data_IF_829913223160
#
_entry.id   IF_829913223160
#
_cell.length_a   1.000
_cell.length_b   1.000
_cell.length_c   1.000
_cell.angle_alpha   90.00
_cell.angle_beta   90.00
_cell.angle_gamma   90.00
#
_symmetry.space_group_name_H-M   'P 1'
#
loop_
_entity.id
_entity.type
_entity.pdbx_description
1 polymer ?
#
# COMPACT_ATOMS: atom_id res chain seq x y z
N UNK A 1 -16.59 17.99 13.45
CA UNK A 1 -15.74 17.90 12.64
C UNK A 1 -16.13 16.80 10.74
N UNK A 2 -15.87 17.69 9.97
CA UNK A 2 -15.59 16.50 8.61
C UNK A 2 -14.99 15.68 8.77
N UNK A 3 -14.99 14.48 7.93
CA UNK A 3 -14.02 13.70 7.93
C UNK A 3 -13.08 13.94 6.44
N UNK A 4 -12.25 13.95 5.96
CA UNK A 4 -11.44 14.25 5.41
C UNK A 4 -12.07 13.27 3.91
N UNK A 5 -12.06 13.76 2.98
CA UNK A 5 -12.90 13.19 1.87
C UNK A 5 -11.32 12.80 0.71
N UNK A 6 -11.35 11.29 0.43
CA UNK A 6 -10.58 11.27 -0.65
C UNK A 6 -10.73 11.16 -2.09
N UNK A 7 -10.07 11.65 -2.51
CA UNK A 7 -10.49 12.31 -3.96
C UNK A 7 -10.99 10.71 -4.34
N UNK A 8 -11.93 10.60 -5.43
CA UNK A 8 -12.43 9.50 -6.26
C UNK A 8 -12.01 8.96 -6.86
N UNK A 9 -10.77 9.49 -7.34
CA UNK A 9 -10.17 8.32 -8.32
C UNK A 9 -9.16 7.49 -7.36
N UNK A 10 -8.58 7.83 -5.68
CA UNK A 10 -8.34 6.85 -4.88
C UNK A 10 -8.89 6.17 -3.93
N UNK A 11 -10.41 6.53 -3.62
CA UNK A 11 -10.89 5.74 -2.75
C UNK A 11 -11.17 3.93 -2.80
N UNK A 12 -11.05 3.84 -4.02
CA UNK A 12 -10.84 2.03 -4.39
C UNK A 12 -9.50 1.70 -3.48
N UNK A 13 -8.30 2.96 -4.16
CA UNK A 13 -7.12 2.76 -3.56
C UNK A 13 -7.13 2.22 -1.75
N UNK A 14 -7.84 3.17 -1.48
CA UNK A 14 -7.65 3.49 -0.16
C UNK A 14 -8.72 1.76 0.73
N UNK A 15 -9.57 1.36 0.38
CA UNK A 15 -10.20 0.45 0.40
C UNK A 15 -9.23 -1.06 0.24
N UNK A 16 -8.41 -0.96 -0.74
CA UNK A 16 -7.64 -2.04 -0.64
C UNK A 16 -6.60 -1.83 0.94
N UNK A 17 -5.73 -0.79 1.28
CA UNK A 17 -5.67 -0.51 1.89
C UNK A 17 -6.48 -1.11 3.55
N UNK A 18 -7.47 -0.42 3.58
CA UNK A 18 -8.19 -1.44 4.78
C UNK A 18 -8.18 -3.27 4.60
N UNK A 19 -8.26 -3.56 3.29
CA UNK A 19 -7.97 -5.30 2.89
C UNK A 19 -6.54 -5.44 3.76
N UNK A 20 -5.34 -4.77 3.41
CA UNK A 20 -4.32 -5.02 3.85
C UNK A 20 -3.82 -5.06 4.90
N UNK A 21 -4.30 -3.95 5.60
CA UNK A 21 -4.00 -3.75 7.03
C UNK A 21 -4.71 -4.52 8.19
N UNK A 22 -6.06 -5.90 7.74
CA UNK A 22 -6.57 -6.63 8.18
C UNK A 22 -5.64 -7.51 8.15
N UNK A 23 -4.97 -7.96 6.91
CA UNK A 23 -4.29 -9.12 7.22
C UNK A 23 -3.35 -8.64 7.81
N UNK A 24 -2.35 -7.59 8.14
CA UNK A 24 -1.58 -7.58 8.84
C UNK A 24 -1.79 -7.41 10.06
N UNK A 25 -2.73 -7.09 10.72
CA UNK A 25 -3.20 -7.38 12.12
C UNK A 25 -3.18 -9.32 12.35
N UNK A 26 -3.58 -10.07 11.44
CA UNK A 26 -3.60 -11.41 11.39
C UNK A 26 -2.48 -12.11 11.67
N UNK A 27 -1.50 -11.23 10.69
CA UNK A 27 -0.05 -11.41 11.20
C UNK A 27 0.49 -11.11 12.31
N UNK A 28 0.46 -9.95 12.64
CA UNK A 28 1.39 -9.87 13.70
C UNK A 28 0.63 -10.37 14.81
N UNK A 29 -0.55 -10.70 15.17
CA UNK A 29 -0.99 -11.19 16.12
C UNK A 29 -0.48 -12.82 16.47
N UNK A 30 -0.09 -13.51 15.79
CA UNK A 30 0.45 -14.87 15.69
C UNK A 30 1.54 -14.82 14.59
N UNK A 31 2.47 -14.51 14.48
CA UNK A 31 3.69 -14.23 14.00
C UNK A 31 4.63 -15.38 13.90
N UNK A 32 4.30 -16.43 14.51
CA UNK A 32 5.01 -17.54 14.59
C UNK A 32 4.42 -18.72 13.93
N UNK A 33 2.88 -18.10 13.16
CA UNK A 33 2.16 -19.40 12.64
C UNK A 33 2.69 -19.21 11.47
N UNK A 34 2.03 -19.90 10.48
CA UNK A 34 1.81 -20.21 8.95
C UNK A 34 0.84 -19.38 8.50
N UNK A 35 1.23 -17.94 7.81
CA UNK A 35 -0.08 -17.78 7.24
C UNK A 35 0.09 -17.91 5.67
N UNK A 36 0.96 -18.80 5.09
CA UNK A 36 0.70 -19.14 3.84
C UNK A 36 -0.68 -18.98 3.03
N UNK A 37 -1.35 -19.26 3.36
CA UNK A 37 -3.06 -19.27 2.84
C UNK A 37 -3.58 -18.25 2.51
N UNK A 38 -2.85 -16.79 3.53
CA UNK A 38 -3.56 -15.56 3.40
C UNK A 38 -2.73 -14.62 3.20
N UNK A 39 -1.88 -14.98 3.16
CA UNK A 39 -0.55 -14.07 2.10
C UNK A 39 -0.48 -14.81 1.47
N UNK A 40 -0.60 -15.35 0.72
CA UNK A 40 -0.51 -15.79 -1.06
C UNK A 40 -1.54 -15.54 -1.62
N UNK A 41 -2.75 -15.86 -1.45
CA UNK A 41 -3.62 -14.96 -1.98
C UNK A 41 -4.27 -13.79 -2.15
N UNK A 42 -2.98 -12.78 -1.03
CA UNK A 42 -3.29 -11.74 -1.18
C UNK A 42 -2.05 -10.84 -2.10
N UNK A 43 -1.13 -11.85 -2.60
CA UNK A 43 -0.25 -11.11 -3.04
C UNK A 43 -0.53 -10.75 -4.79
N UNK A 44 -1.16 -11.62 -5.74
CA UNK A 44 -1.82 -11.13 -6.49
C UNK A 44 -2.58 -9.53 -7.09
N UNK A 45 -3.83 -9.49 -5.47
CA UNK A 45 -4.40 -7.82 -5.45
C UNK A 45 -3.52 -7.28 -4.81
N UNK A 46 -2.44 -7.40 -4.35
CA UNK A 46 -1.05 -6.48 -3.47
C UNK A 46 -0.50 -5.98 -5.40
N UNK A 47 -0.21 -6.70 -5.59
CA UNK A 47 1.08 -6.46 -6.98
C UNK A 47 -0.17 -5.66 -8.17
N UNK A 48 -1.04 -6.00 -8.08
CA UNK A 48 -2.22 -4.83 -8.99
C UNK A 48 -2.34 -3.76 -8.37
N UNK A 49 -2.80 -3.90 -7.04
CA UNK A 49 -3.03 -2.33 -6.26
C UNK A 49 -1.52 -1.60 -6.97
N UNK A 50 -0.46 -2.28 -6.63
CA UNK A 50 0.88 -1.21 -7.15
C UNK A 50 0.94 -1.03 -8.02
N UNK A 51 0.71 -1.85 -9.81
CA UNK A 51 0.74 -1.09 -10.76
C UNK A 51 -0.59 -0.30 -10.81
N UNK A 52 -1.58 -0.42 -10.60
CA UNK A 52 -2.76 0.96 -10.42
C UNK A 52 -2.03 2.12 -9.96
N UNK A 53 -1.23 2.26 -8.60
CA UNK A 53 -1.26 3.26 -8.20
C UNK A 53 0.00 3.92 -8.86
N UNK A 54 0.96 2.70 -9.71
CA UNK A 54 2.06 3.39 -10.40
C UNK A 54 1.16 4.23 -11.82
N UNK A 55 0.40 3.42 -12.14
CA UNK A 55 -0.10 4.15 -13.41
C UNK A 55 -0.96 5.35 -13.03
N UNK A 56 -1.43 5.41 -12.22
CA UNK A 56 -2.34 6.49 -11.74
C UNK A 56 -1.30 7.88 -11.34
N UNK A 57 -0.14 7.44 -10.54
CA UNK A 57 0.82 8.28 -9.82
C UNK A 57 2.06 9.09 -11.40
N UNK A 58 2.25 8.25 -12.54
CA UNK A 58 3.22 8.53 -13.24
C UNK A 58 3.41 9.81 -13.97
N UNK A 59 1.96 10.76 -14.17
CA UNK A 59 2.15 12.01 -14.48
C UNK A 59 2.42 13.20 -13.83
N UNK A 60 2.45 12.49 -12.02
CA UNK A 60 2.47 13.68 -11.14
C UNK A 60 3.65 13.73 -10.60
N UNK A 61 4.76 13.09 -10.80
CA UNK A 61 5.97 13.13 -9.79
C UNK A 61 6.61 14.18 -9.75
N UNK A 62 6.43 15.01 -11.50
CA UNK A 62 7.28 16.28 -11.29
C UNK A 62 6.38 17.26 -10.61
N UNK A 63 5.52 17.01 -9.63
CA UNK A 63 4.83 18.16 -8.91
C UNK A 63 5.11 17.70 -7.76
N UNK A 64 5.88 16.48 -6.97
CA UNK A 64 5.39 15.61 -5.90
C UNK A 64 6.87 15.88 -5.03
N UNK A 65 6.87 16.08 -3.90
CA UNK A 65 8.15 15.88 -3.05
C UNK A 65 8.85 14.39 -3.48
N UNK A 66 10.35 14.83 -4.42
CA UNK A 66 11.24 13.78 -4.16
C UNK A 66 11.37 12.41 -3.30
N UNK A 67 11.36 12.65 -2.27
CA UNK A 67 11.37 12.08 -0.73
C UNK A 67 10.33 10.93 -0.92
N UNK A 68 8.93 11.60 -1.47
CA UNK A 68 7.57 10.76 -0.91
C UNK A 68 7.71 9.53 -2.20
N UNK A 69 8.27 10.27 -3.56
CA UNK A 69 8.32 9.27 -4.48
C UNK A 69 9.67 8.27 -4.16
N UNK A 70 10.83 8.30 -3.94
CA UNK A 70 11.24 7.57 -2.93
C UNK A 70 11.01 6.68 -2.32
N UNK A 71 10.10 6.72 -1.35
CA UNK A 71 9.31 6.10 -0.20
C UNK A 71 8.78 5.08 -0.70
N UNK A 72 7.74 5.69 -2.16
CA UNK A 72 7.13 4.99 -2.85
C UNK A 72 7.54 3.59 -3.83
N UNK A 73 8.58 4.46 -4.14
CA UNK A 73 8.90 3.01 -4.92
C UNK A 73 10.15 2.24 -4.33
N UNK A 74 10.81 2.59 -3.10
CA UNK A 74 11.68 1.96 -2.01
C UNK A 74 10.65 0.77 -1.28
N UNK A 75 9.52 1.29 -0.83
CA UNK A 75 8.40 0.26 -0.83
C UNK A 75 7.80 -1.13 -1.56
N UNK A 76 7.30 -0.04 -2.72
CA UNK A 76 6.85 -1.44 -3.75
C UNK A 76 8.46 -2.25 -4.01
N UNK A 77 9.47 -1.83 -4.13
CA UNK A 77 10.47 -2.55 -4.31
C UNK A 77 10.39 -3.79 -3.14
N UNK A 78 11.00 -3.24 -2.15
CA UNK A 78 10.99 -4.16 -1.12
C UNK A 78 10.11 -5.24 -0.84
N UNK A 79 8.65 -5.09 -0.94
CA UNK A 79 7.78 -5.57 -0.90
C UNK A 79 7.37 -6.10 -1.65
N UNK A 80 7.80 -6.51 -3.32
CA UNK A 80 8.10 -7.41 -4.08
C UNK A 80 8.93 -8.25 -4.01
N UNK A 81 10.32 -8.23 -3.71
CA UNK A 81 11.31 -8.36 -2.84
C UNK A 81 10.79 -9.80 -1.80
N UNK A 82 10.24 -9.40 -1.05
CA UNK A 82 9.69 -10.28 -0.35
C UNK A 82 8.76 -11.28 -0.96
N UNK A 83 7.97 -10.63 -1.89
CA UNK A 83 6.93 -11.33 -2.22
C UNK A 83 7.42 -12.60 -3.20
N UNK A 84 8.33 -12.29 -3.54
CA UNK A 84 9.24 -13.41 -4.72
C UNK A 84 10.16 -14.03 -4.18
N UNK A 85 10.52 -13.99 -2.93
CA UNK A 85 11.04 -15.12 -2.25
C UNK A 85 10.57 -15.61 -0.22
N UNK A 86 9.65 -15.80 0.07
CA UNK A 86 8.32 -15.21 0.85
C UNK A 86 8.98 -16.63 1.42
N UNK A 87 9.20 -16.35 2.92
CA UNK A 87 9.29 -17.52 4.29
C UNK A 87 8.42 -17.48 4.96
N UNK A 88 7.04 -18.45 4.94
CA UNK A 88 6.24 -18.44 5.64
C UNK A 88 6.02 -18.81 6.61
N UNK A 89 7.31 -19.67 6.81
CA UNK A 89 7.54 -20.61 8.51
C UNK A 89 8.55 -19.67 9.44
N UNK A 90 9.05 -18.45 8.74
CA UNK A 90 10.07 -17.77 9.67
C UNK A 90 9.02 -16.38 10.05
N UNK A 91 9.22 -16.58 11.81
CA UNK A 91 8.55 -15.43 12.39
C UNK A 91 8.89 -13.98 11.79
N UNK A 92 10.47 -14.01 11.81
CA UNK A 92 11.33 -12.74 11.20
C UNK A 92 10.31 -12.32 10.32
N UNK A 93 10.72 -13.31 8.77
CA UNK A 93 9.71 -12.64 7.70
C UNK A 93 8.43 -12.19 7.90
N UNK A 94 7.57 -13.06 8.59
CA UNK A 94 5.70 -12.58 8.67
C UNK A 94 6.38 -11.04 9.27
N UNK A 95 6.60 -11.05 10.56
CA UNK A 95 6.87 -9.72 11.17
C UNK A 95 7.00 -8.41 10.39
N UNK A 96 8.16 -8.56 9.92
CA UNK A 96 8.98 -7.84 8.76
C UNK A 96 7.64 -7.58 7.39
N UNK A 97 7.34 -8.15 6.95
CA UNK A 97 6.55 -7.94 5.63
C UNK A 97 5.19 -7.78 6.24
N UNK A 98 4.43 -8.17 7.32
CA UNK A 98 3.34 -7.09 7.72
C UNK A 98 3.53 -5.52 8.62
N UNK A 99 4.69 -5.98 8.94
CA UNK A 99 5.19 -4.37 9.43
C UNK A 99 5.32 -3.13 8.51
N UNK A 100 6.25 -3.88 6.84
CA UNK A 100 6.20 -2.83 5.96
C UNK A 100 5.49 -2.52 5.34
N UNK A 101 4.14 -3.82 5.35
CA UNK A 101 3.12 -3.28 4.32
C UNK A 101 2.14 -2.63 5.10
N UNK A 102 2.06 -2.42 6.39
CA UNK A 102 1.40 -1.63 7.42
C UNK A 102 1.87 -0.38 7.32
N UNK A 103 3.11 -0.35 7.51
CA UNK A 103 3.47 1.25 7.31
C UNK A 103 3.24 1.79 5.99
N UNK A 104 4.01 1.14 4.96
CA UNK A 104 3.75 1.31 3.54
C UNK A 104 2.06 2.17 3.42
N UNK A 105 1.14 1.25 3.70
CA UNK A 105 0.17 1.83 3.97
C UNK A 105 -0.57 2.78 4.49
N UNK A 106 0.12 3.01 5.58
CA UNK A 106 0.15 3.96 6.53
C UNK A 106 0.96 5.34 5.97
N UNK A 107 1.77 5.33 5.14
CA UNK A 107 2.69 6.08 4.39
C UNK A 107 1.69 6.97 3.22
N UNK A 108 1.06 5.90 2.62
CA UNK A 108 0.34 6.34 1.26
C UNK A 108 -0.89 7.64 1.95
N UNK A 109 -1.63 6.44 2.84
CA UNK A 109 -3.04 7.22 3.36
C UNK A 109 -2.56 8.81 4.23
N UNK A 110 -1.54 8.87 4.74
CA UNK A 110 -1.17 10.19 5.59
C UNK A 110 -0.36 11.08 4.77
N UNK A 111 0.46 10.96 4.04
CA UNK A 111 1.49 11.44 3.70
C UNK A 111 1.32 11.57 1.75
N UNK A 112 1.92 10.62 1.22
CA UNK A 112 1.44 10.42 -0.35
C UNK A 112 -0.21 10.94 -1.05
N UNK A 113 -1.09 10.03 -0.61
CA UNK A 113 -2.17 10.57 -1.24
C UNK A 113 -3.45 11.92 -0.92
N UNK A 114 -2.60 12.67 0.03
CA UNK A 114 -2.84 14.34 0.33
C UNK A 114 -1.82 14.71 -0.47
N UNK A 115 -0.60 14.52 -1.19
CA UNK A 115 0.20 15.10 -2.05
C UNK A 115 -0.15 15.03 -3.05
N UNK A 116 -0.50 13.69 -3.96
CA UNK A 116 -0.86 13.63 -5.27
C UNK A 116 -2.35 14.30 -5.32
N UNK A 117 -3.19 14.25 -4.21
CA UNK A 117 -4.50 14.59 -5.02
C UNK A 117 -4.91 16.14 -5.43
N UNK A 118 -4.47 17.32 -4.89
CA UNK A 118 -4.59 18.73 -5.95
C UNK A 118 -4.00 17.93 -7.07
N UNK A 119 -3.20 17.10 -7.69
CA UNK A 119 -2.91 17.05 -9.11
C UNK A 119 -3.93 16.05 -10.01
N UNK A 120 -4.79 15.27 -9.37
CA UNK A 120 -5.98 14.34 -9.78
C UNK A 120 -6.77 14.72 -10.62
N UNK A 121 -6.35 16.20 -11.12
CA UNK A 121 -8.06 16.82 -11.62
C UNK A 121 -9.16 17.20 -10.83
N UNK A 122 -10.04 18.15 -11.14
CA UNK A 122 -11.15 18.16 -10.61
C UNK A 122 -12.10 17.13 -10.55
N UNK A 123 -12.71 16.62 -9.59
CA UNK A 123 -13.91 15.89 -9.86
C UNK A 123 -15.05 16.70 -10.50
N UNK A 124 -15.59 16.05 -11.69
CA UNK A 124 -16.63 16.73 -12.43
C UNK A 124 -17.68 16.33 -11.96
N UNK A 125 -18.78 17.41 -11.89
CA UNK A 125 -19.83 17.39 -11.21
C UNK A 125 -20.58 17.64 -12.60
N UNK A 126 -20.50 16.57 -12.80
CA UNK A 126 -21.94 16.22 -13.88
C UNK A 126 -23.63 15.94 -13.71
#
# INVERSE_FOLDING_TARGET
>A
MKPLKRHPALIELSREHHHSLALCVRILRTPSENHQAEISAHFPELEAHFQEEERQFAPHWAHIDPELKARFEGDHATLRGMMATPDYTSEAWNTTFATTLREHARFEERELFPAVEPYLGEIEAI
#
